data_IF_795972131537
#
_entry.id   IF_795972131537
#
_cell.length_a   1.000
_cell.length_b   1.000
_cell.length_c   1.000
_cell.angle_alpha   90.00
_cell.angle_beta   90.00
_cell.angle_gamma   90.00
#
_symmetry.space_group_name_H-M   'P 1'
#
loop_
_entity.id
_entity.type
_entity.pdbx_description
1 polymer ?
#
# COMPACT_ATOMS: atom_id res chain seq x y z
N UNK A 1 -18.87 7.46 29.76
CA UNK A 1 -17.62 6.37 29.08
C UNK A 1 -17.64 6.48 27.59
N UNK A 2 -16.87 7.31 27.26
CA UNK A 2 -16.27 7.44 25.48
C UNK A 2 -15.25 6.34 25.25
N UNK A 3 -15.34 5.32 24.10
CA UNK A 3 -15.27 4.75 23.52
C UNK A 3 -14.17 5.57 22.46
N UNK A 4 -12.92 5.24 23.84
CA UNK A 4 -11.17 5.89 22.51
C UNK A 4 -11.18 4.73 21.51
N UNK A 5 -11.98 5.40 20.28
CA UNK A 5 -11.86 4.62 19.00
C UNK A 5 -9.98 4.45 19.40
N UNK A 6 -9.89 3.16 19.30
CA UNK A 6 -8.71 2.38 18.95
C UNK A 6 -8.59 2.79 17.70
N UNK A 7 -7.20 3.50 17.16
CA UNK A 7 -7.05 3.31 16.03
C UNK A 7 -6.59 2.39 15.35
N UNK A 8 -6.48 2.26 14.23
CA UNK A 8 -5.99 0.62 13.76
C UNK A 8 -4.56 0.30 13.51
N UNK A 9 -4.17 -0.03 14.59
CA UNK A 9 -2.41 0.01 14.68
C UNK A 9 -1.58 -0.24 13.10
N UNK A 10 -2.40 -1.09 12.24
CA UNK A 10 -1.47 -1.47 10.98
C UNK A 10 -2.53 -0.95 9.28
N UNK A 11 -3.41 0.01 9.75
CA UNK A 11 -3.50 0.90 8.98
C UNK A 11 -2.41 1.70 8.22
N UNK A 12 -2.72 1.76 6.66
CA UNK A 12 -1.41 2.60 6.33
C UNK A 12 -1.88 3.41 6.07
N UNK A 13 -2.74 4.28 6.74
CA UNK A 13 -3.32 5.78 6.48
C UNK A 13 -2.99 6.41 8.03
N UNK A 14 -2.50 7.43 8.03
CA UNK A 14 -1.88 7.91 9.55
C UNK A 14 -3.07 8.57 9.83
N UNK A 15 -3.47 8.74 11.34
CA UNK A 15 -4.45 9.15 12.02
C UNK A 15 -4.52 10.34 12.70
N UNK A 16 -3.28 11.25 13.04
CA UNK A 16 -3.25 12.37 13.67
C UNK A 16 -1.73 13.02 12.73
N UNK A 17 -2.13 14.53 13.23
CA UNK A 17 -0.56 15.25 12.96
C UNK A 17 0.69 14.86 13.55
N UNK A 18 0.17 14.39 14.89
CA UNK A 18 1.31 13.72 15.62
C UNK A 18 2.15 12.60 14.73
N UNK A 19 1.19 11.48 14.55
CA UNK A 19 1.93 10.30 13.56
C UNK A 19 2.62 10.36 12.16
N UNK A 20 1.57 11.80 11.25
CA UNK A 20 2.60 12.36 10.28
C UNK A 20 3.76 13.00 10.76
N UNK A 21 3.69 13.70 11.36
CA UNK A 21 5.56 14.01 12.14
C UNK A 21 6.24 13.54 12.48
N UNK A 22 5.93 12.36 13.24
CA UNK A 22 6.37 11.25 13.86
C UNK A 22 7.26 10.10 12.56
N UNK A 23 6.71 9.76 12.31
CA UNK A 23 6.76 9.14 10.21
C UNK A 23 7.78 9.96 9.75
N UNK A 24 7.47 11.22 9.42
CA UNK A 24 8.09 12.33 8.91
C UNK A 24 9.66 12.16 9.53
N UNK A 25 10.04 11.79 10.80
CA UNK A 25 11.29 12.00 11.89
C UNK A 25 11.75 10.75 11.42
N UNK A 26 11.05 9.78 10.72
CA UNK A 26 11.74 8.32 10.54
C UNK A 26 12.13 8.23 9.30
N UNK A 27 11.65 9.24 8.32
CA UNK A 27 12.13 8.78 6.73
C UNK A 27 13.76 8.70 6.43
N UNK A 28 13.54 8.04 5.59
CA UNK A 28 15.18 7.91 5.03
C UNK A 28 15.22 9.17 4.16
N UNK A 29 16.47 10.04 4.14
CA UNK A 29 16.96 10.76 3.63
C UNK A 29 18.00 10.84 1.93
N UNK A 30 18.31 9.87 1.92
CA UNK A 30 18.94 9.68 0.78
C UNK A 30 18.79 8.31 0.35
N UNK A 31 19.39 7.69 -0.93
CA UNK A 31 18.52 6.67 -1.75
C UNK A 31 19.29 5.57 -0.71
N UNK A 32 20.66 5.43 -0.26
CA UNK A 32 21.53 5.20 0.39
C UNK A 32 21.06 4.28 1.93
N UNK A 33 20.33 5.38 2.44
CA UNK A 33 19.41 5.17 3.84
C UNK A 33 18.53 4.55 3.37
N UNK A 34 17.67 4.50 2.24
CA UNK A 34 16.63 3.66 2.14
C UNK A 34 16.53 2.10 1.92
N UNK A 35 16.16 2.04 2.90
CA UNK A 35 16.24 0.19 3.25
C UNK A 35 15.49 -0.45 1.78
N UNK A 36 15.83 -1.94 1.90
CA UNK A 36 15.46 -2.63 0.27
C UNK A 36 15.11 -2.02 -0.88
N UNK A 37 14.10 -2.10 -1.84
CA UNK A 37 14.14 -1.87 -3.06
C UNK A 37 15.09 -1.72 -3.82
N UNK A 38 16.33 -2.92 -3.51
CA UNK A 38 17.72 -2.72 -3.86
C UNK A 38 18.00 -2.43 -5.74
N UNK A 39 16.64 -2.92 -6.17
CA UNK A 39 17.05 -2.71 -7.73
C UNK A 39 16.30 -1.31 -8.57
N UNK A 40 15.30 -0.84 -7.68
CA UNK A 40 14.82 0.28 -7.72
C UNK A 40 15.91 1.37 -7.31
N UNK A 41 16.29 1.22 -6.33
CA UNK A 41 17.67 2.41 -5.89
C UNK A 41 18.54 2.80 -6.71
N UNK A 42 18.78 0.83 -7.27
CA UNK A 42 19.81 1.13 -8.38
C UNK A 42 19.90 2.02 -9.72
N UNK A 43 18.66 1.92 -10.24
CA UNK A 43 18.02 2.17 -11.77
C UNK A 43 17.89 4.00 -10.93
N UNK A 44 17.33 4.56 -9.79
CA UNK A 44 16.94 5.45 -9.64
C UNK A 44 18.68 6.62 -9.36
N UNK A 45 19.69 5.68 -8.83
CA UNK A 45 21.04 6.15 -8.55
C UNK A 45 21.65 6.45 -10.22
N UNK A 46 21.33 5.48 -11.18
CA UNK A 46 22.08 5.51 -11.93
C UNK A 46 21.17 6.95 -13.22
N UNK A 47 20.22 6.88 -13.03
CA UNK A 47 19.20 7.93 -13.80
C UNK A 47 19.71 9.44 -12.98
N UNK A 48 19.80 9.87 -11.83
CA UNK A 48 19.88 10.80 -11.30
C UNK A 48 21.14 11.25 -11.58
N UNK A 49 22.32 10.42 -11.11
CA UNK A 49 23.50 10.73 -11.98
C UNK A 49 23.54 10.94 -13.34
N UNK A 50 23.18 10.62 -14.23
CA UNK A 50 23.14 10.83 -15.37
C UNK A 50 22.84 12.20 -15.86
N UNK A 51 21.75 12.30 -15.35
CA UNK A 51 21.05 13.62 -15.47
C UNK A 51 21.80 14.96 -14.60
N UNK A 52 22.39 14.51 -14.02
CA UNK A 52 23.53 15.86 -12.87
C UNK A 52 24.62 15.64 -14.15
N UNK A 53 25.17 14.74 -14.18
CA UNK A 53 26.44 14.99 -15.15
C UNK A 53 26.42 15.64 -16.30
N UNK A 54 24.88 15.42 -16.81
CA UNK A 54 24.66 16.45 -18.32
C UNK A 54 24.15 17.71 -17.81
N UNK A 55 24.05 17.76 -16.77
CA UNK A 55 23.53 19.23 -15.94
C UNK A 55 22.16 19.61 -16.51
N UNK A 56 20.85 18.49 -16.68
CA UNK A 56 20.04 18.53 -17.10
C UNK A 56 18.90 17.93 -15.96
N UNK A 57 17.39 18.42 -16.24
CA UNK A 57 16.53 17.52 -15.30
C UNK A 57 16.27 15.99 -15.42
N UNK A 58 16.23 15.29 -14.57
CA UNK A 58 15.76 13.82 -14.84
C UNK A 58 14.36 13.95 -15.71
N UNK A 59 14.30 12.53 -16.33
CA UNK A 59 13.31 12.32 -16.64
C UNK A 59 11.74 11.52 -15.88
N UNK A 60 11.07 12.23 -16.31
CA UNK A 60 9.58 12.07 -15.89
C UNK A 60 9.57 10.55 -15.31
N UNK A 61 9.03 10.27 -13.50
CA UNK A 61 9.01 9.38 -12.89
C UNK A 61 8.10 8.72 -12.35
N UNK A 62 7.18 7.54 -12.61
CA UNK A 62 6.36 7.17 -12.23
C UNK A 62 6.24 6.18 -10.92
N UNK A 63 5.87 6.25 -9.75
CA UNK A 63 6.29 5.15 -8.45
C UNK A 63 4.68 4.51 -8.23
N UNK A 64 4.95 3.24 -8.99
CA UNK A 64 3.75 2.50 -8.74
C UNK A 64 3.89 1.11 -7.75
N UNK A 65 3.01 1.27 -6.72
CA UNK A 65 3.60 0.10 -5.56
C UNK A 65 2.18 0.16 -4.66
N UNK A 66 1.94 -0.56 -3.72
CA UNK A 66 1.15 -1.00 -2.65
C UNK A 66 0.98 0.64 -1.33
N UNK A 67 0.40 0.81 -0.62
CA UNK A 67 0.10 1.92 0.07
C UNK A 67 1.50 1.79 0.79
N UNK A 68 2.25 2.49 1.59
CA UNK A 68 3.39 2.40 2.90
C UNK A 68 4.70 1.59 2.16
N UNK A 69 4.78 1.85 1.38
CA UNK A 69 6.13 0.80 0.67
C UNK A 69 7.25 2.19 0.55
N UNK A 70 6.83 3.66 0.56
CA UNK A 70 7.46 4.61 0.64
C UNK A 70 8.02 5.72 -0.73
N UNK A 71 6.50 5.35 -1.57
CA UNK A 71 6.43 6.35 -2.73
C UNK A 71 6.74 7.63 -2.64
N UNK A 72 6.02 8.31 -1.78
CA UNK A 72 6.17 9.88 -1.04
C UNK A 72 7.67 9.95 -0.28
N UNK A 73 8.09 9.48 0.12
CA UNK A 73 9.81 9.19 0.61
C UNK A 73 10.65 9.08 -0.59
N UNK A 74 10.58 8.15 -1.45
CA UNK A 74 11.70 8.20 -3.15
C UNK A 74 11.44 9.49 -3.67
N UNK A 75 10.12 9.84 -3.49
CA UNK A 75 10.18 11.37 -4.23
C UNK A 75 10.76 12.50 -3.91
N UNK A 76 10.86 12.51 -2.48
CA UNK A 76 11.15 13.35 -1.52
C UNK A 76 12.85 12.93 -1.60
N UNK A 77 12.94 11.79 -1.69
CA UNK A 77 14.95 11.65 -1.64
C UNK A 77 15.27 11.82 -3.28
N UNK A 78 14.73 11.81 -4.70
CA UNK A 78 14.61 12.16 -6.14
C UNK A 78 14.90 13.84 -5.91
N UNK A 79 14.38 14.81 -5.35
CA UNK A 79 14.29 15.93 -4.87
C UNK A 79 15.86 16.35 -4.13
N UNK A 80 16.30 15.63 -3.22
CA UNK A 80 17.55 15.91 -2.13
C UNK A 80 18.57 15.50 -3.01
N UNK A 81 18.24 14.03 -3.75
CA UNK A 81 19.95 13.85 -4.50
C UNK A 81 19.87 14.76 -5.86
N UNK A 82 18.84 15.73 -6.52
CA UNK A 82 19.00 16.17 -7.52
C UNK A 82 19.06 17.83 -7.16
N UNK A 83 19.17 17.90 -5.77
CA UNK A 83 19.17 19.42 -5.39
C UNK A 83 18.47 20.07 -5.57
N UNK A 84 16.98 20.01 -5.68
CA UNK A 84 15.58 20.52 -6.70
C UNK A 84 14.96 21.23 -5.38
N UNK A 85 14.02 21.74 -5.89
CA UNK A 85 13.08 22.34 -4.68
C UNK A 85 12.24 21.15 -5.27
N UNK A 86 10.52 20.90 -4.07
CA UNK A 86 9.95 19.81 -3.87
C UNK A 86 8.67 21.09 -3.84
N UNK A 87 7.57 19.96 -4.73
CA UNK A 87 6.02 20.27 -4.46
C UNK A 87 5.20 19.34 -4.72
N UNK A 88 4.76 19.22 -2.92
CA UNK A 88 3.66 18.17 -2.98
C UNK A 88 2.14 18.42 -3.76
N UNK A 89 1.61 17.80 -4.25
CA UNK A 89 0.47 17.93 -4.35
C UNK A 89 -0.38 16.47 -4.16
N UNK A 90 -1.99 15.84 -4.27
CA UNK A 90 -2.44 14.74 -4.50
C UNK A 90 -3.40 14.55 -6.04
N UNK A 91 -3.17 14.06 -6.48
CA UNK A 91 -4.86 14.19 -7.24
C UNK A 91 -6.21 13.90 -7.45
N UNK A 92 -6.52 13.87 -6.09
CA UNK A 92 -7.63 14.17 -5.43
C UNK A 92 -7.67 15.86 -5.36
N UNK A 93 -7.00 16.59 -4.65
CA UNK A 93 -6.59 17.65 -4.88
C UNK A 93 -6.48 18.41 -6.46
N UNK A 94 -6.94 17.94 -7.39
CA UNK A 94 -6.85 18.32 -8.52
C UNK A 94 -8.10 17.84 -9.69
N UNK A 95 -9.17 18.70 -8.55
CA UNK A 95 -10.43 18.45 -8.69
C UNK A 95 -10.93 19.32 -10.77
N UNK A 96 -10.05 20.37 -11.02
CA UNK A 96 -10.42 20.64 -12.32
C UNK A 96 -9.08 21.12 -13.33
N UNK A 97 -9.18 20.96 -14.54
CA UNK A 97 -7.79 21.57 -15.40
C UNK A 97 -6.97 23.19 -14.73
N UNK A 98 -8.22 23.75 -14.40
CA UNK A 98 -7.87 24.95 -13.80
C UNK A 98 -6.72 25.01 -12.17
N UNK A 99 -7.11 24.07 -11.77
CA UNK A 99 -5.97 23.74 -9.89
C UNK A 99 -4.31 23.20 -11.09
N UNK A 100 -4.77 22.52 -11.66
CA UNK A 100 -3.33 21.87 -12.48
C UNK A 100 -2.58 22.97 -13.14
N UNK A 101 -3.08 23.70 -13.76
CA UNK A 101 -3.12 24.82 -14.06
C UNK A 101 -2.15 26.08 -13.54
N UNK A 102 -2.68 26.46 -12.23
CA UNK A 102 -2.08 27.14 -10.67
C UNK A 102 -0.98 26.47 -10.36
N UNK A 103 -0.86 25.28 -10.13
CA UNK A 103 0.14 24.59 -9.80
C UNK A 103 1.35 24.60 -10.87
N UNK A 104 1.02 24.15 -11.91
CA UNK A 104 2.24 24.02 -13.52
C UNK A 104 2.71 25.42 -13.81
N UNK A 105 2.11 26.89 -13.52
CA UNK A 105 2.51 27.81 -13.84
C UNK A 105 3.14 28.83 -12.20
N UNK A 106 3.28 27.89 -11.25
CA UNK A 106 3.92 28.54 -10.32
C UNK A 106 5.14 27.50 -10.21
N UNK A 107 5.44 26.50 -10.93
CA UNK A 107 6.78 26.07 -10.69
C UNK A 107 8.05 26.31 -11.29
N UNK A 108 8.93 26.84 -10.85
CA UNK A 108 10.94 27.67 -10.73
C UNK A 108 11.37 26.08 -11.75
N UNK A 109 12.53 26.88 -12.41
CA UNK A 109 13.25 25.82 -13.70
C UNK A 109 13.37 24.42 -12.51
N UNK A 110 13.12 23.44 -13.05
CA UNK A 110 13.88 22.04 -12.49
C UNK A 110 13.23 21.90 -11.20
N UNK A 111 12.09 22.32 -10.54
CA UNK A 111 11.49 22.30 -9.39
C UNK A 111 10.98 20.67 -9.65
N UNK A 112 10.68 19.68 -9.12
CA UNK A 112 10.33 18.41 -9.15
C UNK A 112 8.59 18.60 -8.57
N UNK A 113 7.70 18.17 -9.11
CA UNK A 113 6.18 18.02 -9.09
C UNK A 113 5.84 16.71 -8.93
N UNK A 114 5.52 16.34 -7.86
CA UNK A 114 5.14 15.46 -6.86
C UNK A 114 3.74 15.27 -6.65
N UNK A 115 2.58 14.31 -7.86
CA UNK A 115 1.66 14.11 -7.88
C UNK A 115 1.20 12.87 -6.92
N UNK A 116 0.54 12.73 -5.17
CA UNK A 116 0.20 11.46 -5.34
C UNK A 116 -0.88 11.06 -5.16
N UNK A 117 -0.99 9.49 -5.56
CA UNK A 117 -2.73 9.25 -6.41
C UNK A 117 -2.92 9.55 -7.69
N UNK A 118 -2.41 9.87 -8.78
CA UNK A 118 -2.52 10.94 -9.96
C UNK A 118 -3.43 10.25 -10.69
N UNK A 119 -3.40 8.85 -10.25
CA UNK A 119 -4.79 8.34 -11.70
C UNK A 119 -6.16 8.80 -10.63
N UNK A 120 -5.82 9.55 -9.73
CA UNK A 120 -7.66 9.94 -9.12
C UNK A 120 -7.85 11.77 -9.93
N UNK A 121 -6.87 11.88 -10.55
CA UNK A 121 -6.94 13.75 -10.89
C UNK A 121 -7.95 13.57 -12.30
N UNK A 122 -8.89 14.87 -12.16
CA UNK A 122 -9.91 14.77 -13.24
C UNK A 122 -9.17 14.49 -14.33
N UNK A 123 -10.08 14.04 -15.44
CA UNK A 123 -9.48 13.70 -16.93
C UNK A 123 -9.67 15.18 -17.71
N UNK A 124 -10.25 16.42 -17.61
CA UNK A 124 -9.82 17.74 -18.14
C UNK A 124 -7.83 18.29 -17.28
N UNK A 125 -7.74 17.68 -16.12
CA UNK A 125 -6.17 17.82 -15.73
C UNK A 125 -5.48 16.67 -16.23
N UNK A 126 -5.91 15.21 -16.44
CA UNK A 126 -4.84 14.69 -17.12
C UNK A 126 -3.96 14.85 -18.38
N UNK A 127 -5.53 15.23 -19.25
CA UNK A 127 -4.81 15.86 -20.59
C UNK A 127 -4.47 17.02 -21.04
N UNK A 128 -4.65 18.48 -19.80
CA UNK A 128 -3.76 18.96 -19.52
C UNK A 128 -2.25 18.66 -18.93
N UNK A 129 -1.62 17.25 -18.30
CA UNK A 129 -0.83 17.21 -17.82
C UNK A 129 0.10 16.52 -18.88
N UNK A 130 -0.92 15.88 -19.46
CA UNK A 130 0.03 15.11 -20.90
C UNK A 130 0.78 16.48 -21.59
N UNK A 131 -0.01 17.32 -22.23
CA UNK A 131 0.60 18.62 -22.89
C UNK A 131 1.63 18.97 -22.44
N UNK A 132 1.40 19.29 -21.20
CA UNK A 132 2.55 20.14 -20.13
C UNK A 132 3.90 18.84 -20.44
N UNK A 133 3.81 17.85 -19.78
CA UNK A 133 5.17 16.75 -19.66
C UNK A 133 5.96 17.02 -21.71
N UNK A 134 4.80 16.66 -22.66
CA UNK A 134 5.55 16.94 -23.73
C UNK A 134 6.18 18.25 -24.53
N UNK A 135 5.65 19.28 -24.22
CA UNK A 135 5.55 20.61 -24.39
C UNK A 135 6.23 21.46 -24.02
N UNK A 136 6.27 21.13 -22.52
CA UNK A 136 6.10 22.41 -21.41
C UNK A 136 5.60 23.35 -21.75
N UNK A 137 4.10 23.23 -22.04
CA UNK A 137 3.19 24.19 -22.77
C UNK A 137 1.89 24.03 -22.17
N UNK A 138 0.86 24.88 -21.67
CA UNK A 138 -0.23 24.66 -21.55
C UNK A 138 -0.97 25.84 -22.34
N UNK A 139 -2.53 25.38 -22.21
CA UNK A 139 -3.36 26.48 -22.66
C UNK A 139 -4.85 26.87 -22.18
N UNK A 140 -4.63 27.87 -21.66
CA UNK A 140 -5.66 28.69 -20.37
C UNK A 140 -6.76 29.53 -21.22
N UNK A 141 -7.93 28.73 -20.39
CA UNK A 141 -9.07 29.26 -20.98
C UNK A 141 -9.46 30.64 -20.19
N UNK A 142 -9.37 32.04 -20.66
CA UNK A 142 -9.89 33.49 -20.40
C UNK A 142 -10.86 34.16 -21.07
N UNK A 143 -11.70 34.14 -19.88
CA UNK A 143 -13.24 34.53 -20.23
C UNK A 143 -14.23 33.42 -20.06
N UNK A 144 -15.50 33.78 -20.11
CA UNK A 144 -16.31 33.33 -20.29
C UNK A 144 -17.17 33.14 -21.57
N UNK A 145 -18.05 31.63 -21.88
CA UNK A 145 -18.92 32.04 -22.83
C UNK A 145 -18.15 32.26 -24.15
N UNK A 146 -19.00 32.67 -25.15
CA UNK A 146 -18.51 32.57 -26.24
C UNK A 146 -17.39 33.73 -26.87
N UNK A 147 -17.39 34.64 -26.17
CA UNK A 147 -15.88 35.37 -25.77
C UNK A 147 -15.10 34.41 -25.10
N UNK A 148 -14.81 33.45 -24.64
CA UNK A 148 -13.51 32.90 -23.87
C UNK A 148 -12.82 32.46 -25.03
N UNK A 149 -11.48 32.94 -25.01
CA UNK A 149 -10.14 32.46 -25.68
C UNK A 149 -9.11 32.47 -24.70
N UNK A 150 -8.55 30.95 -26.11
CA UNK A 150 -7.39 30.12 -25.24
C UNK A 150 -5.86 31.06 -25.62
N UNK A 151 -5.62 31.49 -24.19
CA UNK A 151 -4.33 32.09 -24.07
C UNK A 151 -3.32 30.88 -23.93
N UNK A 152 -1.75 30.46 -24.96
CA UNK A 152 -0.74 29.74 -24.38
C UNK A 152 0.09 30.22 -22.86
N UNK A 153 0.48 29.34 -22.61
CA UNK A 153 1.15 29.61 -21.72
C UNK A 153 2.46 28.58 -21.37
N UNK A 154 3.68 29.26 -21.60
CA UNK A 154 4.73 28.29 -21.76
C UNK A 154 5.34 28.44 -20.26
N UNK A 155 5.55 26.82 -19.93
CA UNK A 155 6.21 26.40 -18.26
C UNK A 155 7.61 26.73 -18.26
N UNK A 156 8.16 26.39 -16.99
CA UNK A 156 9.47 26.29 -16.45
C UNK A 156 9.44 24.50 -16.46
N UNK A 157 11.04 24.52 -17.19
CA UNK A 157 11.16 22.87 -17.00
C UNK A 157 10.92 22.31 -16.04
N UNK A 158 10.34 20.88 -15.38
CA UNK A 158 10.21 20.68 -14.49
C UNK A 158 10.29 19.14 -14.22
N UNK A 159 10.81 17.92 -13.60
CA UNK A 159 10.50 16.97 -13.18
C UNK A 159 9.12 16.36 -12.45
N UNK A 160 8.03 15.98 -12.85
CA UNK A 160 6.71 15.44 -12.67
C UNK A 160 7.50 13.91 -12.28
N UNK A 161 7.15 13.59 -10.96
CA UNK A 161 6.83 12.43 -10.30
C UNK A 161 5.68 12.03 -9.53
N UNK A 162 5.27 11.44 -10.80
CA UNK A 162 4.15 10.50 -10.27
C UNK A 162 3.73 9.23 -9.04
N UNK A 163 2.85 8.93 -8.04
CA UNK A 163 2.59 8.14 -7.47
C UNK A 163 0.92 7.51 -7.41
N UNK A 164 0.96 5.71 -7.83
CA UNK A 164 0.10 5.39 -7.87
C UNK A 164 0.25 4.03 -7.15
N UNK A 165 -1.40 3.46 -6.85
CA UNK A 165 -1.19 2.28 -6.15
C UNK A 165 -1.01 0.99 -7.60
N UNK A 166 -0.94 1.24 -8.70
CA UNK A 166 -1.26 0.43 -10.02
C UNK A 166 -0.76 1.26 -11.03
N UNK A 167 0.01 0.97 -11.52
CA UNK A 167 1.10 1.94 -13.15
C UNK A 167 -0.16 1.27 -14.30
N UNK A 168 -1.31 0.54 -14.04
CA UNK A 168 -2.30 0.12 -15.14
C UNK A 168 -3.21 0.96 -14.99
N UNK A 169 -3.36 1.64 -13.60
CA UNK A 169 -5.09 2.93 -13.48
C UNK A 169 -4.24 4.19 -14.65
N UNK A 170 -3.47 4.39 -14.89
CA UNK A 170 -3.02 5.54 -15.66
C UNK A 170 -3.62 5.41 -17.26
N UNK A 171 -4.36 6.34 -18.04
CA UNK A 171 -4.23 6.20 -19.55
C UNK A 171 -2.61 5.93 -20.26
N UNK A 172 -2.45 5.15 -21.02
CA UNK A 172 -1.69 5.20 -21.77
C UNK A 172 -0.94 6.16 -22.35
N UNK A 173 -1.42 7.27 -22.77
CA UNK A 173 -0.52 8.49 -23.41
C UNK A 173 -0.04 9.21 -22.23
N UNK A 174 -0.56 9.34 -20.79
CA UNK A 174 0.02 9.58 -19.67
C UNK A 174 1.10 8.80 -19.29
N UNK A 175 0.84 7.35 -19.21
CA UNK A 175 1.93 6.06 -18.73
C UNK A 175 3.43 6.46 -19.52
N UNK A 176 2.88 6.69 -20.60
CA UNK A 176 4.16 6.38 -22.05
C UNK A 176 4.84 7.65 -22.28
N UNK A 177 4.67 8.70 -21.65
CA UNK A 177 5.50 10.03 -20.85
C UNK A 177 6.31 10.41 -19.44
N UNK A 178 6.51 9.09 -18.89
CA UNK A 178 7.35 8.75 -17.68
C UNK A 178 8.27 8.02 -18.40
N UNK A 179 9.59 8.75 -18.48
CA UNK A 179 11.33 8.20 -18.91
C UNK A 179 11.51 6.60 -17.70
N UNK A 180 10.63 6.75 -16.88
CA UNK A 180 10.66 5.40 -16.02
C UNK A 180 9.87 5.18 -15.05
N UNK A 181 9.83 3.98 -14.42
CA UNK A 181 8.70 3.41 -13.72
C UNK A 181 9.18 2.72 -12.77
N UNK A 182 9.42 3.10 -11.95
CA UNK A 182 9.56 2.05 -10.49
C UNK A 182 8.60 1.27 -10.28
N UNK A 183 8.82 -0.19 -9.89
CA UNK A 183 7.80 -0.82 -9.50
C UNK A 183 8.14 -1.07 -8.18
N UNK A 184 6.98 -0.55 -6.88
CA UNK A 184 7.42 -0.58 -5.75
C UNK A 184 6.77 -2.06 -5.06
N UNK A 185 7.62 -3.04 -4.41
CA UNK A 185 7.16 -4.41 -3.95
C UNK A 185 6.90 -4.36 -2.10
N UNK A 186 6.75 -5.30 -2.25
CA UNK A 186 6.28 -5.82 -0.49
C UNK A 186 7.82 -5.91 -0.24
N UNK A 187 8.37 -5.04 0.91
CA UNK A 187 9.83 -5.71 1.67
C UNK A 187 9.35 -7.29 2.04
N UNK A 188 10.53 -7.81 2.04
CA UNK A 188 11.14 -9.14 2.69
C UNK A 188 11.36 -9.04 4.61
N UNK A 189 10.75 -9.99 5.01
CA UNK A 189 11.15 -9.96 6.42
C UNK A 189 12.38 -9.36 7.43
N UNK A 190 13.71 -10.02 6.42
CA UNK A 190 14.86 -9.17 6.27
C UNK A 190 15.26 -7.71 6.14
N UNK A 191 14.13 -7.15 5.15
CA UNK A 191 14.58 -5.60 4.92
C UNK A 191 13.36 -4.90 6.39
N UNK A 192 12.66 -5.26 6.46
CA UNK A 192 11.70 -4.90 7.95
C UNK A 192 12.33 -4.77 9.00
N UNK A 193 13.46 -5.63 9.06
CA UNK A 193 13.90 -5.96 10.47
C UNK A 193 14.71 -5.04 10.58
N UNK A 194 15.65 -4.29 9.32
CA UNK A 194 16.41 -3.66 9.45
C UNK A 194 15.92 -2.16 9.48
N UNK A 195 14.67 -2.23 8.55
CA UNK A 195 13.50 -0.75 9.01
C UNK A 195 13.57 -0.74 10.37
N UNK A 196 13.14 -1.50 10.92
CA UNK A 196 13.21 -1.20 12.54
C UNK A 196 14.05 -1.26 13.40
N UNK A 197 15.27 -1.76 13.28
CA UNK A 197 16.28 -1.44 13.98
C UNK A 197 16.97 0.15 13.54
N UNK A 198 16.87 0.71 12.40
CA UNK A 198 17.06 2.22 12.28
C UNK A 198 16.52 2.57 12.56
N UNK A 199 14.94 2.62 12.80
CA UNK A 199 13.94 3.39 13.52
C UNK A 199 14.15 3.15 14.81
N UNK A 200 14.38 2.18 15.92
CA UNK A 200 14.62 2.02 16.91
C UNK A 200 15.58 3.03 17.72
N UNK A 201 16.68 3.24 16.52
CA UNK A 201 17.83 3.73 17.08
C UNK A 201 17.62 5.41 17.02
N UNK A 202 17.05 5.84 15.93
CA UNK A 202 16.42 7.41 15.85
C UNK A 202 15.05 7.34 17.40
N UNK A 203 14.68 6.38 17.65
CA UNK A 203 13.79 6.80 18.88
C UNK A 203 14.43 6.58 20.31
N UNK A 204 15.86 6.05 20.38
CA UNK A 204 16.46 5.69 21.43
C UNK A 204 16.04 4.65 22.37
N UNK A 205 15.25 3.64 21.55
CA UNK A 205 14.90 2.62 21.71
C UNK A 205 15.52 1.19 21.84
N UNK A 206 16.01 0.99 22.86
CA UNK A 206 16.97 -0.55 22.73
C UNK A 206 15.81 -1.82 22.61
N UNK A 207 16.03 -2.40 21.30
CA UNK A 207 15.00 -3.42 20.79
C UNK A 207 16.06 -4.82 21.00
N UNK A 208 14.82 -6.15 21.83
CA UNK A 208 16.08 -6.98 21.07
C UNK A 208 15.39 -7.91 19.85
N UNK A 209 16.83 -8.84 19.23
CA UNK A 209 16.28 -9.28 18.26
C UNK A 209 15.19 -10.07 17.81
N UNK A 210 15.20 -10.63 18.31
CA UNK A 210 13.67 -11.63 18.27
C UNK A 210 12.85 -10.62 18.76
N UNK A 211 12.20 -9.49 19.16
CA UNK A 211 11.19 -8.70 19.75
C UNK A 211 11.19 -7.90 18.10
N UNK A 212 12.40 -7.71 16.92
CA UNK A 212 12.22 -7.26 16.10
C UNK A 212 12.21 -8.03 14.99
N UNK A 213 12.34 -9.05 15.05
CA UNK A 213 11.58 -10.06 14.05
C UNK A 213 9.93 -10.28 14.41
N UNK A 214 9.63 -10.49 15.75
CA UNK A 214 7.96 -10.53 15.96
C UNK A 214 7.40 -8.94 15.63
N UNK A 215 8.03 -8.25 15.64
CA UNK A 215 7.42 -6.75 14.41
C UNK A 215 7.30 -7.45 13.17
N UNK A 216 8.35 -7.87 12.64
CA UNK A 216 8.85 -7.41 11.06
C UNK A 216 7.11 -8.62 10.11
N UNK A 217 7.72 -9.59 11.61
CA UNK A 217 6.64 -11.02 10.89
C UNK A 217 5.30 -10.32 11.04
N UNK A 218 4.41 -9.39 11.56
CA UNK A 218 3.42 -8.74 11.52
C UNK A 218 2.71 -7.33 11.13
N UNK A 219 3.84 -6.84 10.08
CA UNK A 219 3.81 -5.70 9.34
C UNK A 219 4.00 -5.57 8.49
N UNK A 220 3.20 -6.48 7.50
CA UNK A 220 2.46 -6.93 6.71
C UNK A 220 3.02 -6.63 4.64
N UNK A 221 4.72 -6.87 5.55
CA UNK A 221 5.70 -6.73 4.53
C UNK A 221 5.95 -4.67 4.11
N UNK A 222 5.34 -3.73 5.33
CA UNK A 222 5.31 -2.44 4.57
C UNK A 222 5.87 -2.09 5.90
N UNK A 223 6.88 -0.42 5.46
CA UNK A 223 7.83 0.03 6.32
C UNK A 223 6.91 1.06 7.32
N UNK A 224 5.46 1.18 6.89
CA UNK A 224 4.96 2.19 7.69
C UNK A 224 4.13 1.75 8.64
N UNK A 225 3.99 0.57 7.98
CA UNK A 225 3.24 -0.49 9.59
C UNK A 225 3.70 -0.90 10.35
N UNK A 226 5.47 -1.41 10.00
CA UNK A 226 6.08 -1.87 11.01
C UNK A 226 6.68 -0.34 11.71
N UNK A 227 7.12 0.97 11.28
CA UNK A 227 7.42 1.94 11.94
C UNK A 227 6.11 2.17 13.38
N UNK A 228 4.78 2.49 12.63
CA UNK A 228 3.65 2.27 13.45
C UNK A 228 3.59 1.23 14.56
N UNK A 229 3.85 0.06 14.40
CA UNK A 229 3.94 -0.88 15.63
C UNK A 229 4.77 -0.80 16.47
N UNK A 230 6.45 -0.34 16.13
CA UNK A 230 7.72 0.13 16.76
C UNK A 230 7.10 0.96 17.64
N UNK A 231 6.56 1.69 17.22
CA UNK A 231 6.12 3.07 18.25
C UNK A 231 5.07 2.80 19.01
N UNK A 232 3.69 1.76 18.85
CA UNK A 232 3.01 1.10 19.90
C UNK A 232 3.82 0.30 20.58
N UNK A 233 4.98 -0.60 20.53
CA UNK A 233 5.53 -1.20 21.24
C UNK A 233 6.51 -0.53 22.13
N UNK A 234 6.86 0.51 21.84
CA UNK A 234 7.36 1.87 22.44
C UNK A 234 6.94 2.41 23.31
N UNK A 235 5.24 3.18 23.25
CA UNK A 235 4.56 3.60 24.03
C UNK A 235 4.06 2.44 25.27
N UNK A 236 4.02 1.39 25.20
CA UNK A 236 3.58 -0.14 25.87
C UNK A 236 4.54 0.04 26.69
N UNK A 237 5.83 -0.08 26.28
CA UNK A 237 7.25 -0.23 27.28
C UNK A 237 7.38 0.76 28.20
N UNK A 238 6.80 1.93 27.67
CA UNK A 238 7.38 3.45 28.68
C UNK A 238 5.74 3.37 29.62
N UNK A 239 4.74 3.10 29.54
CA UNK A 239 3.24 2.87 30.44
C UNK A 239 3.80 2.08 31.72
N UNK A 240 4.13 0.53 31.31
CA UNK A 240 4.41 -0.69 31.94
C UNK A 240 6.17 -0.54 32.50
N UNK A 241 7.04 0.63 31.75
CA UNK A 241 7.97 0.50 32.81
C UNK A 241 8.95 -1.16 32.67
N UNK A 242 8.56 -1.54 31.53
CA UNK A 242 9.64 -2.79 30.44
C UNK A 242 10.40 -2.52 29.83
N UNK A 243 11.04 -3.44 29.70
CA UNK A 243 12.53 -3.02 28.12
C UNK A 243 11.55 -3.68 26.96
N UNK A 244 12.19 -3.48 25.87
CA UNK A 244 11.19 -3.69 24.69
C UNK A 244 11.77 -4.77 24.00
N UNK A 245 11.62 -6.20 25.15
CA UNK A 245 11.92 -7.55 24.89
C UNK A 245 10.77 -7.81 23.98
N UNK A 246 10.78 -9.61 23.82
CA UNK A 246 9.70 -10.10 23.30
C UNK A 246 8.19 -10.04 23.65
N UNK A 247 8.39 -10.72 25.10
CA UNK A 247 6.92 -10.79 26.02
C UNK A 247 6.42 -9.40 25.58
N UNK A 248 7.06 -8.28 26.04
CA UNK A 248 6.45 -6.78 25.56
C UNK A 248 5.89 -6.07 24.24
N UNK A 249 6.93 -6.43 23.28
CA UNK A 249 6.54 -6.37 22.03
C UNK A 249 4.46 -7.41 21.77
N UNK A 250 4.63 -8.72 22.28
CA UNK A 250 3.84 -9.54 21.82
C UNK A 250 2.33 -9.13 22.54
N UNK A 251 2.61 -8.39 23.72
CA UNK A 251 1.41 -7.97 24.89
C UNK A 251 1.05 -6.58 24.10
N UNK A 252 1.91 -5.41 23.68
CA UNK A 252 1.65 -4.60 22.70
C UNK A 252 0.70 -5.01 21.58
N UNK A 253 1.14 -6.06 20.49
CA UNK A 253 0.85 -6.31 19.12
C UNK A 253 -1.00 -6.73 19.61
N UNK A 254 -0.86 -7.96 20.87
CA UNK A 254 -2.40 -8.23 21.08
C UNK A 254 -3.16 -6.69 21.57
N UNK A 255 -3.22 -6.08 22.42
CA UNK A 255 -3.30 -5.22 22.71
C UNK A 255 -3.92 -4.17 21.79
N UNK A 256 -3.00 -3.82 20.75
CA UNK A 256 -3.35 -3.58 19.42
C UNK A 256 -4.04 -4.20 18.58
N UNK A 257 -4.57 -5.80 18.89
CA UNK A 257 -5.28 -5.90 17.93
C UNK A 257 -4.68 -6.51 16.44
N UNK A 258 -3.34 -7.02 16.59
CA UNK A 258 -2.60 -7.62 15.91
C UNK A 258 -2.23 -8.96 15.67
N UNK A 259 -2.81 -9.91 15.40
CA UNK A 259 -2.85 -11.38 15.33
C UNK A 259 -1.51 -11.71 13.81
N UNK A 260 -0.91 -12.67 15.01
CA UNK A 260 0.18 -13.63 14.28
C UNK A 260 0.60 -13.64 12.86
N UNK A 261 -0.55 -13.19 11.68
CA UNK A 261 -0.50 -13.30 10.80
C UNK A 261 0.02 -11.44 10.75
N UNK A 262 -0.23 -10.63 11.37
CA UNK A 262 -0.72 -9.33 11.42
C UNK A 262 -2.23 -8.84 10.63
N UNK A 263 -3.16 -9.43 11.22
CA UNK A 263 -4.68 -8.77 10.50
C UNK A 263 -4.75 -8.58 11.87
N UNK A 264 -5.43 -7.05 11.31
CA UNK A 264 -6.26 -6.12 12.16
C UNK A 264 -7.52 -6.64 13.13
N UNK A 265 -8.00 -5.83 13.76
CA UNK A 265 -9.01 -6.12 14.42
C UNK A 265 -10.18 -5.47 12.53
N UNK A 266 -10.13 -4.95 11.84
CA UNK A 266 -10.83 -4.90 10.49
C UNK A 266 -10.78 -5.97 9.76
N UNK A 267 -9.25 -6.47 9.66
CA UNK A 267 -9.11 -7.92 8.79
C UNK A 267 -9.93 -8.76 9.21
N UNK A 268 -9.57 -9.09 10.72
CA UNK A 268 -10.35 -10.19 11.23
C UNK A 268 -11.65 -9.97 11.21
N UNK A 269 -12.43 -8.78 10.98
CA UNK A 269 -13.95 -8.67 11.12
C UNK A 269 -14.72 -8.56 10.06
N UNK A 270 -13.86 -8.66 8.78
CA UNK A 270 -14.33 -9.01 7.41
C UNK A 270 -13.94 -10.43 7.21
N UNK A 271 -12.76 -10.93 8.01
CA UNK A 271 -12.46 -12.37 7.96
C UNK A 271 -13.70 -13.43 8.66
N UNK A 272 -13.98 -12.95 9.43
CA UNK A 272 -14.95 -13.19 10.62
C UNK A 272 -16.32 -12.91 9.89
N UNK A 273 -16.33 -12.06 8.96
CA UNK A 273 -17.87 -11.99 8.35
C UNK A 273 -17.94 -12.75 7.80
N UNK A 274 -17.06 -12.65 6.57
CA UNK A 274 -16.64 -13.96 5.70
C UNK A 274 -17.16 -15.45 6.16
N UNK A 275 -16.25 -16.07 6.87
CA UNK A 275 -16.67 -17.28 7.38
C UNK A 275 -17.80 -17.66 8.52
N UNK A 276 -17.90 -16.52 9.25
CA UNK A 276 -19.35 -16.76 10.05
C UNK A 276 -20.52 -16.91 9.80
N UNK A 277 -20.61 -15.46 9.08
CA UNK A 277 -22.10 -14.79 8.82
C UNK A 277 -22.40 -15.38 6.91
N UNK A 278 -21.93 -15.67 6.36
CA UNK A 278 -21.47 -15.70 4.79
C UNK A 278 -21.07 -17.79 4.28
N UNK A 279 -21.02 -18.06 5.62
CA UNK A 279 -20.66 -19.46 5.34
C UNK A 279 -19.31 -19.70 4.73
N UNK A 280 -18.47 -19.01 4.37
CA UNK A 280 -17.41 -19.13 3.39
C UNK A 280 -17.17 -18.64 2.39
N UNK A 281 -18.56 -17.86 1.80
CA UNK A 281 -18.99 -16.99 0.79
C UNK A 281 -19.73 -18.30 0.00
N UNK A 282 -19.85 -17.71 -1.44
CA UNK A 282 -19.06 -16.22 -1.86
C UNK A 282 -20.05 -15.43 -1.28
N UNK A 283 -20.05 -13.93 -1.43
CA UNK A 283 -20.34 -12.73 -0.93
C UNK A 283 -19.73 -11.76 -1.44
N UNK A 284 -21.10 -10.53 -1.82
CA UNK A 284 -20.89 -9.12 -2.95
C UNK A 284 -19.78 -8.39 -1.87
N UNK A 285 -18.75 -7.63 -2.37
CA UNK A 285 -18.48 -6.50 -1.51
C UNK A 285 -19.46 -5.99 -0.58
N UNK A 286 -20.51 -4.79 -1.48
CA UNK A 286 -21.35 -4.18 -0.89
C UNK A 286 -21.78 -4.66 0.53
N UNK A 287 -22.34 -6.56 0.31
CA UNK A 287 -22.84 -7.06 1.20
C UNK A 287 -21.99 -7.57 1.97
N UNK A 288 -20.97 -7.68 2.12
CA UNK A 288 -19.62 -7.90 3.08
C UNK A 288 -19.72 -6.00 4.01
N UNK A 289 -19.28 -5.32 3.22
CA UNK A 289 -19.27 -3.89 3.48
C UNK A 289 -20.81 -3.48 4.61
N UNK A 290 -21.55 -3.56 4.23
CA UNK A 290 -22.79 -3.65 5.25
C UNK A 290 -22.88 -4.24 6.53
N UNK A 291 -22.29 -5.56 6.82
CA UNK A 291 -22.38 -6.35 7.34
C UNK A 291 -21.48 -6.64 8.68
N UNK A 292 -19.73 -6.03 7.98
CA UNK A 292 -18.87 -5.49 9.17
C UNK A 292 -19.08 -3.92 9.41
N UNK A 293 -19.98 -3.34 8.99
CA UNK A 293 -20.23 -1.66 9.57
C UNK A 293 -19.50 -0.60 8.57
N UNK A 294 -18.78 -1.27 7.39
CA UNK A 294 -17.38 -0.49 6.57
C UNK A 294 -18.09 0.32 5.58
N UNK A 295 -17.36 1.05 4.91
CA UNK A 295 -17.58 1.58 3.35
C UNK A 295 -16.69 0.15 2.53
N UNK A 296 -17.55 -0.20 1.26
CA UNK A 296 -16.91 -1.00 0.19
C UNK A 296 -15.57 -0.21 -0.38
N UNK A 297 -15.49 0.97 -0.50
CA UNK A 297 -14.48 1.39 -0.87
C UNK A 297 -12.84 1.06 0.42
N UNK A 298 -13.22 0.79 1.45
CA UNK A 298 -12.47 0.80 2.31
C UNK A 298 -11.55 -0.75 2.59
N UNK A 299 -12.90 -1.57 2.41
CA UNK A 299 -12.25 -3.27 2.12
C UNK A 299 -11.82 -3.30 1.15
N UNK A 300 -11.99 -2.67 0.05
CA UNK A 300 -11.51 -3.37 -1.36
C UNK A 300 -9.78 -2.74 -1.30
N UNK A 301 -9.69 -1.38 -1.00
CA UNK A 301 -8.21 -0.54 -1.13
C UNK A 301 -7.65 -1.15 -0.30
N UNK A 302 -7.95 -1.54 1.37
CA UNK A 302 -7.24 -1.02 2.34
C UNK A 302 -7.26 -2.78 2.70
N UNK A 303 -8.00 -3.47 3.19
CA UNK A 303 -8.25 -4.52 3.74
C UNK A 303 -7.82 -5.83 2.64
N UNK A 304 -8.99 -5.96 1.54
CA UNK A 304 -8.67 -7.31 0.61
C UNK A 304 -7.56 -7.13 -0.33
N UNK A 305 -6.61 -6.66 -0.60
CA UNK A 305 -5.62 -6.64 -1.19
C UNK A 305 -4.44 -7.48 0.07
N UNK A 306 -4.47 -7.49 1.42
CA UNK A 306 -3.91 -8.26 1.81
C UNK A 306 -4.15 -9.43 2.12
N UNK A 307 -5.77 -9.63 2.67
CA UNK A 307 -6.14 -10.41 2.50
C UNK A 307 -6.25 -12.07 1.42
N UNK A 308 -5.82 -11.54 0.26
CA UNK A 308 -5.59 -12.04 -1.08
C UNK A 308 -4.24 -12.19 -1.31
N UNK A 309 -3.07 -11.57 -0.77
CA UNK A 309 -1.93 -11.71 -1.12
C UNK A 309 -1.62 -12.89 0.04
N UNK A 310 -1.49 -13.29 1.11
CA UNK A 310 -1.96 -13.96 2.14
C UNK A 310 -2.69 -15.33 2.02
N UNK A 311 -3.15 -15.42 0.74
CA UNK A 311 -4.37 -16.36 0.95
C UNK A 311 -5.13 -16.62 1.45
N UNK A 312 -6.14 -15.85 2.39
CA UNK A 312 -6.74 -16.02 3.20
C UNK A 312 -8.43 -15.91 2.53
N UNK A 313 -8.24 -14.77 1.20
CA UNK A 313 -9.30 -14.94 0.24
C UNK A 313 -9.29 -15.13 -1.15
N UNK A 314 -10.00 -15.91 -2.03
CA UNK A 314 -10.29 -15.80 -3.62
C UNK A 314 -11.16 -14.42 -4.21
N UNK A 315 -10.60 -13.90 -4.77
CA UNK A 315 -11.88 -13.10 -5.74
C UNK A 315 -12.88 -13.76 -6.79
N UNK A 316 -14.16 -14.56 -6.45
CA UNK A 316 -14.75 -14.68 -8.07
C UNK A 316 -15.70 -14.11 -8.38
N UNK A 317 -15.99 -14.42 -9.48
CA UNK A 317 -16.92 -13.29 -10.14
C UNK A 317 -18.63 -13.10 -9.79
N UNK A 318 -18.48 -14.48 -8.55
CA UNK A 318 -19.79 -14.13 -7.78
C UNK A 318 -19.68 -13.40 -6.23
N UNK A 319 -18.72 -13.21 -5.80
CA UNK A 319 -18.08 -12.61 -4.75
C UNK A 319 -16.53 -12.98 -4.05
N UNK A 320 -16.02 -12.80 -2.95
CA UNK A 320 -14.83 -12.99 -2.01
C UNK A 320 -15.46 -14.52 -1.10
N UNK A 321 -14.76 -15.30 -1.30
CA UNK A 321 -14.49 -16.64 -0.73
C UNK A 321 -13.31 -16.74 0.17
N UNK A 322 -13.51 -17.46 1.07
CA UNK A 322 -12.87 -18.03 1.75
C UNK A 322 -11.98 -18.93 1.59
N UNK A 323 -10.69 -18.94 1.80
CA UNK A 323 -9.57 -20.48 1.50
C UNK A 323 -9.89 -21.35 2.41
N UNK A 324 -9.40 -22.29 2.59
CA UNK A 324 -9.20 -23.27 3.53
C UNK A 324 -8.50 -22.70 4.60
N UNK A 325 -7.25 -22.15 4.26
CA UNK A 325 -6.14 -21.50 5.12
C UNK A 325 -6.86 -20.48 6.23
N UNK A 326 -7.46 -19.50 5.58
CA UNK A 326 -8.52 -18.87 6.55
C UNK A 326 -9.71 -19.59 7.36
N UNK A 327 -10.05 -20.74 6.96
CA UNK A 327 -10.54 -21.52 8.53
C UNK A 327 -9.71 -22.16 9.23
N UNK A 328 -8.69 -22.61 8.84
CA UNK A 328 -7.50 -22.94 9.79
C UNK A 328 -6.88 -22.19 10.83
N UNK A 329 -6.71 -21.16 9.79
CA UNK A 329 -6.25 -19.84 10.72
C UNK A 329 -7.11 -19.57 11.99
N UNK A 330 -8.45 -19.12 11.42
CA UNK A 330 -9.42 -18.68 12.46
C UNK A 330 -9.79 -19.81 13.31
N UNK A 331 -9.13 -21.41 13.30
CA UNK A 331 -9.96 -22.32 14.41
C UNK A 331 -11.13 -22.73 13.41
N UNK A 332 -11.80 -22.34 12.57
CA UNK A 332 -13.05 -22.48 12.29
C UNK A 332 -13.20 -23.74 11.49
N UNK A 333 -14.39 -24.79 11.38
CA UNK A 333 -14.43 -26.02 10.43
C UNK A 333 -15.06 -25.30 8.98
N UNK A 334 -15.15 -25.86 7.88
CA UNK A 334 -16.27 -25.56 6.75
C UNK A 334 -16.83 -26.18 6.93
N UNK A 335 -18.46 -25.19 6.61
CA UNK A 335 -19.48 -26.06 6.60
C UNK A 335 -19.47 -27.45 5.65
N UNK A 336 -20.04 -28.18 6.13
CA UNK A 336 -20.58 -29.84 5.05
C UNK A 336 -20.85 -29.75 4.22
N UNK A 337 -20.27 -29.42 2.88
CA UNK A 337 -20.22 -29.65 1.11
C UNK A 337 -21.79 -29.95 1.21
N UNK A 338 -22.89 -29.40 1.02
CA UNK A 338 -24.38 -29.96 0.67
C UNK A 338 -24.32 -30.13 -0.39
N UNK A 339 -23.81 -31.71 -1.11
CA UNK A 339 -23.99 -32.23 -2.16
C UNK A 339 -22.46 -32.94 -2.79
N UNK A 340 -21.77 -33.70 -1.74
CA UNK A 340 -20.55 -34.35 -2.23
C UNK A 340 -20.86 -35.38 -2.65
N UNK A 341 -21.24 -37.27 -3.33
CA UNK A 341 -21.60 -37.94 -2.79
C UNK A 341 -21.40 -38.65 -1.55
N UNK A 342 -21.91 -39.41 -0.67
CA UNK A 342 -20.76 -39.84 0.59
C UNK A 342 -20.00 -40.58 -0.23
N UNK A 343 -18.84 -40.86 0.10
CA UNK A 343 -18.10 -42.07 -0.37
C UNK A 343 -18.62 -43.12 0.20
N UNK A 344 -18.91 -44.04 -0.03
CA UNK A 344 -19.11 -45.50 0.11
C UNK A 344 -18.10 -46.21 0.62
N UNK A 345 -18.15 -46.04 2.02
CA UNK A 345 -17.14 -47.34 2.90
C UNK A 345 -17.79 -48.35 2.38
N UNK A 346 -16.64 -49.10 1.02
CA UNK A 346 -17.02 -50.67 0.24
C UNK A 346 -16.60 -51.17 1.78
N UNK A 347 -17.51 -51.95 2.59
CA UNK A 347 -16.89 -53.37 3.29
C UNK A 347 -15.65 -53.94 2.38
N UNK A 348 -14.58 -54.30 2.68
CA UNK A 348 -14.39 -55.65 2.79
C UNK A 348 -15.13 -56.54 2.88
N UNK A 349 -15.44 -57.51 1.41
CA UNK A 349 -16.52 -58.57 0.82
C UNK A 349 -16.10 -59.23 -0.19
N UNK A 350 -14.61 -60.43 0.57
CA UNK A 350 -15.05 -61.57 -0.23
C UNK A 350 -14.94 -61.62 -1.51
N UNK A 351 -14.19 -61.70 -2.20
CA UNK A 351 -13.40 -62.57 -3.58
C UNK A 351 -13.42 -63.92 -3.05
N UNK A 352 -13.84 -64.92 -3.35
CA UNK A 352 -13.55 -66.14 -3.36
C UNK A 352 -14.44 -67.11 -4.35
N UNK A 353 -13.85 -67.57 -5.17
CA UNK A 353 -14.50 -69.22 -5.79
C UNK A 353 -15.82 -68.63 -6.94
N UNK A 354 -14.97 -68.46 -8.19
CA UNK A 354 -15.45 -68.97 -9.46
C UNK A 354 -14.69 -69.44 -10.48
N UNK A 355 -14.25 -70.24 -10.41
CA UNK A 355 -13.64 -71.00 -11.81
C UNK A 355 -14.38 -72.60 -11.85
N UNK A 356 -15.25 -72.50 -12.44
CA UNK A 356 -16.36 -73.95 -13.01
C UNK A 356 -15.57 -74.34 -14.22
N UNK A 357 -15.11 -75.73 -13.95
CA UNK A 357 -15.20 -76.37 -15.26
C UNK A 357 -16.86 -76.89 -15.69
N UNK A 358 -16.22 -76.63 -17.10
CA UNK A 358 -16.87 -77.42 -18.03
C UNK A 358 -16.27 -79.11 -18.42
N UNK A 359 -17.55 -79.80 -18.22
CA UNK A 359 -18.16 -80.67 -18.87
C UNK A 359 -19.62 -80.50 -19.39
#
# INVERSE_FOLDING_TARGET
MSGLAHGDASSPVPESDAELAFEGALRPRSLSEFVGQVKVRGQLELLLTAAAMQNRSPDHILLAGPPGLGKTTLAMIVAEESRRPLRLTSGPAIQHAGDLAAVLSALVPGEILFIDEIHRMARSAEEMLYLAMEDFRIDIMVGKGAGATSIPLELSPFTLVGATTRSGMLPSPLRDRFGFTAHLEFYETQELEQVIQRAAGMLHLEIEHEAVAEIAGRCRGTPRIANRLLRRVRDYALVHGTEAGLESVRAALELYDVDPLGLDRLDRAVMRGILTRFGGGPVGLNTLAVSVGEEAETIESVVEPFLVRIGLVTRTPRGRVATPAAWEHFGLEPPALQGAPARASGAAGAAGALFGDEL
#
